data_IF_136756233086
#
_entry.id   IF_136756233086
#
_cell.length_a   1.000
_cell.length_b   1.000
_cell.length_c   1.000
_cell.angle_alpha   90.00
_cell.angle_beta   90.00
_cell.angle_gamma   90.00
#
_symmetry.space_group_name_H-M   'P 1'
#
loop_
_entity.id
_entity.type
_entity.pdbx_description
1 polymer ?
#
# COMPACT_ATOMS: atom_id res chain seq x y z
N UNK A 1 -43.05 27.81 -35.01
CA UNK A 1 -43.57 27.39 -33.48
C UNK A 1 -44.11 26.44 -33.18
N UNK A 2 -43.23 25.34 -32.93
CA UNK A 2 -42.80 25.28 -31.69
C UNK A 2 -41.98 24.01 -31.08
N UNK A 3 -40.30 24.46 -31.10
CA UNK A 3 -39.32 23.07 -30.87
C UNK A 3 -39.49 23.27 -29.51
N UNK A 4 -38.85 21.70 -29.27
CA UNK A 4 -38.34 20.90 -27.97
C UNK A 4 -39.18 20.66 -26.99
N UNK A 5 -39.57 19.09 -27.06
CA UNK A 5 -38.83 18.47 -25.70
C UNK A 5 -38.49 16.99 -26.11
N UNK A 6 -37.38 16.26 -26.68
CA UNK A 6 -36.73 15.34 -26.90
C UNK A 6 -35.84 15.31 -27.24
N UNK A 7 -34.92 16.33 -25.64
CA UNK A 7 -33.57 15.98 -25.31
C UNK A 7 -33.72 15.52 -23.90
N UNK A 8 -34.13 14.10 -23.44
CA UNK A 8 -33.63 13.20 -22.59
C UNK A 8 -33.58 11.86 -23.15
N UNK A 9 -32.63 11.40 -23.47
CA UNK A 9 -31.80 10.34 -22.92
C UNK A 9 -30.30 10.16 -22.88
N UNK A 10 -29.42 11.08 -22.25
CA UNK A 10 -28.19 11.59 -22.47
C UNK A 10 -27.01 11.54 -21.03
N UNK A 11 -27.90 11.66 -20.00
CA UNK A 11 -27.56 11.90 -18.71
C UNK A 11 -27.49 10.86 -17.63
N UNK A 12 -28.19 10.02 -17.91
CA UNK A 12 -28.49 8.60 -17.10
C UNK A 12 -27.73 7.54 -18.33
N UNK A 13 -26.21 7.36 -17.61
CA UNK A 13 -25.53 6.36 -18.29
C UNK A 13 -24.04 6.46 -17.53
N UNK A 14 -23.88 6.90 -16.33
CA UNK A 14 -22.81 6.90 -15.09
C UNK A 14 -22.66 6.52 -14.09
N UNK A 15 -22.85 5.29 -14.57
CA UNK A 15 -22.99 3.78 -13.88
C UNK A 15 -21.53 3.38 -12.85
N UNK A 16 -21.81 3.08 -11.38
CA UNK A 16 -20.96 2.28 -10.96
C UNK A 16 -21.61 2.24 -9.38
N UNK A 17 -20.80 1.51 -7.95
CA UNK A 17 -21.17 2.24 -7.02
C UNK A 17 -20.63 3.17 -6.76
N UNK A 18 -21.29 4.72 -5.93
CA UNK A 18 -20.58 5.58 -6.00
C UNK A 18 -19.58 5.76 -4.69
N UNK A 19 -18.44 6.03 -4.45
CA UNK A 19 -17.27 6.28 -3.75
C UNK A 19 -17.85 7.56 -2.67
N UNK A 20 -17.88 6.87 -1.43
CA UNK A 20 -18.34 7.58 -0.15
C UNK A 20 -17.35 8.99 -0.14
N UNK A 21 -17.81 9.90 0.64
CA UNK A 21 -17.11 10.75 1.41
C UNK A 21 -16.07 10.50 2.49
N UNK A 22 -16.53 9.44 3.55
CA UNK A 22 -15.74 8.67 4.41
C UNK A 22 -14.38 8.16 4.17
N UNK A 23 -14.74 7.69 2.87
CA UNK A 23 -13.40 6.69 2.09
C UNK A 23 -12.55 7.52 1.50
N UNK A 24 -12.65 8.51 0.83
CA UNK A 24 -12.29 9.68 0.16
C UNK A 24 -11.26 10.30 1.37
N UNK A 25 -11.96 10.84 2.54
CA UNK A 25 -11.54 11.70 3.43
C UNK A 25 -10.37 10.44 3.97
N UNK A 26 -10.86 9.19 4.29
CA UNK A 26 -10.27 8.33 5.35
C UNK A 26 -8.18 8.16 4.40
N UNK A 27 -9.01 7.97 3.19
CA UNK A 27 -7.65 7.82 2.35
C UNK A 27 -6.82 9.14 1.87
N UNK A 28 -7.29 10.44 1.94
CA UNK A 28 -6.33 11.64 1.98
C UNK A 28 -5.53 11.65 3.44
N UNK A 29 -6.82 11.41 4.58
CA UNK A 29 -6.22 11.33 5.90
C UNK A 29 -4.44 10.56 5.95
N UNK A 30 -4.72 9.46 5.54
CA UNK A 30 -3.68 8.60 5.26
C UNK A 30 -2.97 8.97 4.66
N UNK A 31 -3.09 9.08 3.41
CA UNK A 31 -1.85 9.62 3.06
C UNK A 31 -1.00 11.31 2.85
N UNK A 32 -1.58 11.91 3.51
CA UNK A 32 -1.05 13.20 4.50
C UNK A 32 -0.23 12.34 5.93
N UNK A 33 -0.98 11.65 6.49
CA UNK A 33 -0.23 11.07 7.91
C UNK A 33 1.44 10.27 7.24
N UNK A 34 0.77 9.13 5.68
CA UNK A 34 2.49 8.89 5.32
C UNK A 34 3.33 9.60 4.44
N UNK A 35 2.92 10.57 4.04
CA UNK A 35 3.66 12.00 3.69
C UNK A 35 4.67 12.11 4.81
N UNK A 36 3.61 12.85 6.02
CA UNK A 36 4.85 13.13 7.13
C UNK A 36 5.25 12.37 7.80
N UNK A 37 4.43 11.05 8.59
CA UNK A 37 5.28 10.18 9.48
C UNK A 37 6.26 9.35 8.54
N UNK A 38 6.00 8.86 7.02
CA UNK A 38 6.65 8.01 6.52
C UNK A 38 8.14 8.86 6.10
N UNK A 39 7.58 10.55 5.67
CA UNK A 39 8.63 10.88 5.07
C UNK A 39 9.92 11.09 6.33
N UNK A 40 9.36 11.40 7.53
CA UNK A 40 10.02 11.45 8.74
C UNK A 40 10.95 10.18 9.17
N UNK A 41 10.43 9.00 8.89
CA UNK A 41 11.18 7.65 9.15
C UNK A 41 11.89 7.26 8.26
N UNK A 42 11.93 7.53 6.66
CA UNK A 42 12.45 7.74 5.90
C UNK A 42 13.83 8.81 5.70
N UNK A 43 13.33 9.82 6.18
CA UNK A 43 14.40 10.79 6.45
C UNK A 43 15.58 10.41 7.49
N UNK A 44 15.00 10.07 8.43
CA UNK A 44 15.90 9.86 9.37
C UNK A 44 16.96 8.31 9.71
N UNK A 45 15.69 7.20 9.39
CA UNK A 45 16.91 6.50 8.89
C UNK A 45 17.90 6.47 7.35
N UNK A 46 17.55 7.80 6.78
CA UNK A 46 18.88 7.75 5.99
C UNK A 46 19.79 8.41 6.76
N UNK A 47 19.69 9.40 8.04
CA UNK A 47 21.08 9.39 8.36
C UNK A 47 21.41 8.65 9.57
N UNK A 48 20.77 7.29 9.04
CA UNK A 48 21.65 6.43 10.51
C UNK A 48 21.05 6.03 11.34
N UNK A 49 19.82 6.92 12.07
CA UNK A 49 19.53 7.14 13.09
C UNK A 49 18.46 6.16 13.17
N UNK A 50 17.59 4.92 14.16
CA UNK A 50 16.92 4.53 14.33
C UNK A 50 15.38 5.37 15.26
N UNK A 51 14.57 5.49 14.62
CA UNK A 51 13.39 5.83 14.98
C UNK A 51 11.88 5.85 14.34
N UNK A 52 11.47 5.17 15.76
CA UNK A 52 10.46 4.26 15.12
C UNK A 52 9.00 4.63 16.95
N UNK A 53 8.32 3.75 16.67
CA UNK A 53 7.37 3.55 17.71
C UNK A 53 7.78 2.13 18.41
N UNK A 54 8.91 1.16 18.40
CA UNK A 54 9.60 0.82 19.13
C UNK A 54 10.74 0.85 18.97
N UNK A 55 11.48 0.30 19.73
CA UNK A 55 12.97 -0.24 19.72
C UNK A 55 13.16 -1.20 18.07
N UNK A 56 14.14 -0.78 17.34
CA UNK A 56 15.11 -1.90 16.40
C UNK A 56 15.87 -1.98 16.17
N UNK A 57 16.26 -2.94 15.77
CA UNK A 57 18.25 -3.43 15.81
C UNK A 57 18.72 -2.02 14.91
N UNK A 58 18.21 -1.79 13.69
CA UNK A 58 18.64 -0.98 12.49
C UNK A 58 18.24 -0.27 12.09
N UNK A 59 18.60 0.56 11.93
CA UNK A 59 17.80 2.04 11.13
C UNK A 59 16.76 1.78 9.99
N UNK A 60 17.38 0.97 9.05
CA UNK A 60 16.79 -0.18 7.81
C UNK A 60 15.26 -0.46 8.10
N UNK A 61 15.00 -1.06 9.21
CA UNK A 61 13.99 -1.21 9.19
C UNK A 61 12.62 0.07 9.13
N UNK A 62 12.58 0.45 10.12
CA UNK A 62 11.94 1.94 10.00
C UNK A 62 11.93 2.67 8.90
N UNK A 63 13.08 2.78 8.72
CA UNK A 63 13.27 3.05 7.25
C UNK A 63 12.30 2.86 5.35
N UNK A 64 12.13 1.47 5.77
CA UNK A 64 11.58 0.54 4.84
C UNK A 64 9.90 0.92 4.93
N UNK A 65 9.71 0.15 6.29
CA UNK A 65 8.24 0.90 6.51
C UNK A 65 7.55 2.40 6.34
N UNK A 66 8.82 3.69 6.74
CA UNK A 66 8.70 5.14 5.87
C UNK A 66 8.52 5.22 4.68
N UNK A 67 9.28 4.23 3.91
CA UNK A 67 9.45 4.14 2.70
C UNK A 67 8.10 4.06 1.76
N UNK A 68 7.56 3.03 2.02
CA UNK A 68 6.41 2.27 1.75
C UNK A 68 4.86 3.59 1.94
N UNK A 69 5.07 3.97 3.56
CA UNK A 69 4.53 4.95 3.45
C UNK A 69 4.41 6.04 2.59
N UNK A 70 5.73 6.83 1.97
CA UNK A 70 5.75 7.96 1.33
C UNK A 70 5.48 7.57 -0.02
N UNK A 71 5.96 6.45 -0.72
CA UNK A 71 5.75 5.69 -1.88
C UNK A 71 4.15 5.87 -2.52
N UNK A 72 3.35 5.25 -1.20
CA UNK A 72 1.66 5.16 -1.36
C UNK A 72 1.20 6.38 -1.37
N UNK A 73 1.50 7.45 -1.08
CA UNK A 73 0.98 8.80 -0.55
C UNK A 73 0.30 9.18 -1.96
N UNK A 74 0.84 9.18 -3.18
CA UNK A 74 -0.01 9.71 -4.04
C UNK A 74 -0.54 9.05 -4.67
N UNK A 75 -1.18 7.85 -4.55
CA UNK A 75 -1.97 6.36 -4.67
C UNK A 75 -3.50 6.99 -3.89
N UNK A 76 -2.78 7.25 -2.78
CA UNK A 76 -4.04 7.73 -1.86
C UNK A 76 -4.38 8.71 -2.17
N UNK A 77 -3.75 10.04 -2.48
CA UNK A 77 -3.86 10.80 -3.42
C UNK A 77 -5.12 10.76 -4.46
N UNK A 78 -4.84 10.07 -5.34
CA UNK A 78 -5.39 9.79 -6.61
C UNK A 78 -7.07 9.15 -5.84
N UNK A 79 -7.10 8.50 -5.11
CA UNK A 79 -8.28 7.74 -4.25
C UNK A 79 -9.71 9.11 -4.28
N UNK A 80 -9.30 10.37 -3.68
CA UNK A 80 -9.95 11.16 -3.59
C UNK A 80 -10.90 12.06 -4.52
N UNK A 81 -10.06 11.61 -5.64
CA UNK A 81 -10.34 12.36 -7.14
C UNK A 81 -10.96 11.25 -7.45
N UNK A 82 -11.53 10.09 -7.36
CA UNK A 82 -12.07 8.79 -7.96
C UNK A 82 -13.58 9.06 -7.72
N UNK A 83 -14.15 9.16 -8.79
CA UNK A 83 -16.28 9.10 -8.62
C UNK A 83 -16.65 7.55 -7.97
N UNK A 84 -15.92 6.76 -8.45
CA UNK A 84 -16.80 5.25 -8.22
C UNK A 84 -15.83 4.18 -7.55
N UNK A 85 -16.33 3.56 -6.47
CA UNK A 85 -15.66 2.19 -5.46
C UNK A 85 -14.66 1.74 -6.89
N UNK A 86 -15.58 0.92 -7.59
CA UNK A 86 -14.49 0.19 -8.50
C UNK A 86 -13.09 0.79 -8.92
N UNK A 87 -13.01 1.40 -9.24
CA UNK A 87 -11.55 2.39 -9.43
C UNK A 87 -10.62 2.55 -8.71
N UNK A 88 -10.77 2.48 -7.26
CA UNK A 88 -10.28 2.38 -6.27
C UNK A 88 -9.89 1.22 -5.30
N UNK A 89 -11.06 0.14 -5.34
CA UNK A 89 -11.12 -0.36 -4.69
C UNK A 89 -9.33 -1.86 -4.33
N UNK A 90 -8.75 -1.93 -5.53
CA UNK A 90 -7.57 -2.30 -5.77
C UNK A 90 -6.24 -2.03 -5.17
N UNK A 91 -6.92 -0.68 -4.50
CA UNK A 91 -5.88 0.25 -3.42
C UNK A 91 -6.44 0.56 -2.22
N UNK A 92 -7.30 -0.07 -2.07
CA UNK A 92 -8.16 0.19 -0.39
C UNK A 92 -8.56 -1.16 0.42
N UNK A 93 -8.19 -2.03 -0.40
CA UNK A 93 -8.21 -3.29 0.30
C UNK A 93 -7.08 -4.04 1.11
N UNK A 94 -5.90 -2.63 0.08
CA UNK A 94 -4.39 -3.37 0.39
C UNK A 94 -4.38 -2.11 1.50
N UNK A 95 -4.76 -0.78 1.87
CA UNK A 95 -4.91 -0.17 2.78
C UNK A 95 -5.67 -0.36 3.83
N UNK A 96 -6.55 -1.29 3.59
CA UNK A 96 -6.99 -2.00 4.80
C UNK A 96 -6.66 -3.06 5.54
N UNK A 97 -5.55 -4.03 4.96
CA UNK A 97 -4.56 -4.57 5.33
C UNK A 97 -3.13 -3.84 6.28
N UNK A 98 -2.99 -2.93 5.64
CA UNK A 98 -2.03 -1.91 6.30
C UNK A 98 -2.42 -1.76 7.67
N UNK A 99 -3.98 -0.88 7.57
CA UNK A 99 -4.43 -0.54 8.99
C UNK A 99 -4.13 -1.30 10.03
N UNK A 100 -5.24 -2.20 9.49
CA UNK A 100 -5.41 -3.69 10.54
C UNK A 100 -4.48 -4.48 10.73
N UNK A 101 -3.54 -4.85 9.93
CA UNK A 101 -2.38 -5.76 9.79
C UNK A 101 -1.14 -5.01 11.09
N UNK A 102 -0.90 -3.85 10.85
CA UNK A 102 -0.42 -3.15 11.35
C UNK A 102 -0.68 -2.58 13.10
N UNK A 103 -1.96 -2.19 13.28
CA UNK A 103 -2.49 -2.00 14.46
C UNK A 103 -2.59 -3.60 14.66
N UNK A 104 -2.83 -4.32 14.27
CA UNK A 104 -2.57 -5.65 15.27
C UNK A 104 -1.63 -6.30 15.85
N UNK A 105 -0.20 -5.68 14.77
CA UNK A 105 0.96 -6.36 15.52
C UNK A 105 1.44 -5.38 16.33
N UNK A 106 0.94 -4.03 16.16
CA UNK A 106 1.21 -3.06 17.37
C UNK A 106 0.68 -3.66 18.14
N UNK A 107 -0.98 -4.43 18.65
CA UNK A 107 -1.22 -4.32 19.77
C UNK A 107 -0.92 -5.81 20.50
N UNK A 108 -0.56 -6.79 19.82
CA UNK A 108 0.30 -7.50 19.97
C UNK A 108 1.36 -8.07 20.56
N UNK A 109 2.36 -6.47 20.35
CA UNK A 109 3.52 -6.37 20.53
C UNK A 109 3.22 -5.29 21.40
N UNK A 110 2.22 -4.68 22.25
CA UNK A 110 2.60 -3.45 23.08
C UNK A 110 3.06 -3.32 24.08
N UNK A 111 3.25 -4.68 24.56
CA UNK A 111 4.97 -4.58 25.68
C UNK A 111 5.89 -4.28 25.24
N UNK A 112 6.39 -4.37 24.02
CA UNK A 112 7.46 -3.92 23.05
C UNK A 112 7.64 -2.55 22.37
N UNK A 113 6.82 -1.99 22.93
CA UNK A 113 6.37 -0.72 22.55
C UNK A 113 7.36 0.35 23.52
N UNK A 114 7.88 1.92 22.52
CA UNK A 114 8.54 2.74 23.81
C UNK A 114 7.58 3.15 24.90
N UNK A 115 6.35 3.15 25.00
CA UNK A 115 5.04 3.33 25.77
C UNK A 115 5.23 2.52 27.12
N UNK A 116 5.38 1.10 26.43
CA UNK A 116 5.60 0.14 27.42
C UNK A 116 6.86 -0.16 28.30
N UNK A 117 8.50 -0.14 27.53
CA UNK A 117 9.28 -0.54 27.85
C UNK A 117 9.68 0.81 28.61
N UNK A 118 9.43 1.80 28.22
CA UNK A 118 10.61 2.94 27.91
C UNK A 118 11.19 3.61 27.35
N UNK A 119 11.47 4.82 27.19
CA UNK A 119 12.96 5.39 26.67
C UNK A 119 13.05 6.47 26.47
N UNK A 120 13.35 7.23 24.91
CA UNK A 120 13.71 8.64 25.06
C UNK A 120 12.44 9.67 24.51
N UNK A 121 12.22 10.48 25.90
CA UNK A 121 10.54 11.19 25.45
C UNK A 121 9.94 11.21 24.14
N UNK A 122 11.12 11.31 23.23
CA UNK A 122 10.50 12.15 21.60
C UNK A 122 9.90 10.14 21.32
N UNK A 123 10.42 9.01 21.41
CA UNK A 123 9.60 8.39 21.03
C UNK A 123 8.72 7.11 21.53
N UNK A 124 8.86 7.73 23.05
CA UNK A 124 7.27 7.23 23.91
C UNK A 124 6.84 7.96 23.07
N UNK A 125 6.30 9.41 22.98
CA UNK A 125 5.37 10.37 22.54
C UNK A 125 4.73 9.93 21.07
N UNK A 126 5.83 9.79 20.14
CA UNK A 126 5.84 8.74 18.78
C UNK A 126 5.13 7.71 18.94
N UNK A 127 5.41 6.88 19.83
CA UNK A 127 4.60 5.12 20.03
C UNK A 127 2.77 5.59 20.47
N UNK A 128 2.73 6.81 21.59
CA UNK A 128 1.86 7.33 21.95
C UNK A 128 1.03 7.45 20.83
N UNK A 129 1.27 8.33 19.53
CA UNK A 129 0.52 8.98 18.57
C UNK A 129 0.44 7.94 17.49
N UNK A 130 1.47 6.94 17.71
CA UNK A 130 1.71 5.98 16.11
C UNK A 130 -0.03 5.19 16.73
N UNK A 131 0.14 4.30 18.30
CA UNK A 131 -0.96 3.81 18.50
C UNK A 131 -2.43 3.96 18.09
N UNK A 132 -2.27 6.35 18.51
CA UNK A 132 -3.97 6.66 18.77
C UNK A 132 -4.47 6.67 17.54
N UNK A 133 -3.23 6.99 16.51
CA UNK A 133 -3.65 7.51 15.11
C UNK A 133 -3.64 6.23 14.01
N UNK A 134 -3.00 5.06 14.30
CA UNK A 134 -3.11 3.81 13.62
C UNK A 134 -4.69 3.20 14.30
N UNK A 135 -4.83 2.99 15.62
CA UNK A 135 -6.36 2.79 15.91
C UNK A 135 -7.11 3.61 15.91
N UNK A 136 -6.98 5.13 14.85
CA UNK A 136 -8.59 5.98 14.77
C UNK A 136 -8.52 5.18 13.17
N UNK A 137 -7.72 5.15 12.51
CA UNK A 137 -7.63 5.03 11.08
C UNK A 137 -7.87 3.82 10.85
N UNK A 138 -7.84 2.63 11.77
CA UNK A 138 -8.47 0.92 11.53
C UNK A 138 -9.72 1.16 12.02
N UNK A 139 -10.19 1.60 12.80
CA UNK A 139 -11.88 1.95 13.17
C UNK A 139 -12.23 2.28 12.15
N UNK A 140 -11.58 3.57 11.29
CA UNK A 140 -12.61 4.58 10.27
C UNK A 140 -12.46 3.43 9.02
N UNK A 141 -11.36 2.75 8.71
CA UNK A 141 -11.56 2.05 8.08
C UNK A 141 -12.20 0.78 7.85
N UNK A 142 -12.58 0.10 9.20
CA UNK A 142 -13.60 -1.01 8.59
C UNK A 142 -14.69 -0.61 8.89
N UNK A 143 -15.28 0.75 9.64
CA UNK A 143 -16.32 1.24 9.29
C UNK A 143 -16.79 1.73 7.99
N UNK A 144 -15.73 2.78 7.17
CA UNK A 144 -16.19 3.06 5.97
C UNK A 144 -15.78 2.02 5.10
N UNK A 145 -15.54 0.98 4.79
CA UNK A 145 -15.37 -0.09 3.75
C UNK A 145 -16.33 -0.79 4.31
N UNK A 146 -17.20 -1.41 5.56
CA UNK A 146 -18.33 -1.92 5.61
C UNK A 146 -20.05 -0.86 5.28
N UNK A 147 -19.47 0.07 5.61
CA UNK A 147 -20.75 1.46 4.91
C UNK A 147 -20.38 1.20 3.43
N UNK A 148 -19.05 1.42 2.90
CA UNK A 148 -19.28 1.59 1.18
C UNK A 148 -19.71 -0.03 0.41
N UNK A 149 -19.59 -1.49 1.35
CA UNK A 149 -20.15 -2.44 0.67
C UNK A 149 -21.81 -2.42 0.96
N UNK A 150 -22.28 -1.67 1.82
CA UNK A 150 -23.86 -1.28 1.65
C UNK A 150 -24.30 -1.05 0.67
N UNK A 151 -23.61 0.06 0.23
CA UNK A 151 -24.27 1.09 -0.78
C UNK A 151 -24.37 0.16 -2.13
N UNK A 152 -25.88 0.30 -2.60
CA UNK A 152 -26.01 -0.21 -3.86
C UNK A 152 -25.23 -0.15 -5.02
N UNK A 153 -24.67 -1.27 -5.93
CA UNK A 153 -23.90 -1.10 -6.93
C UNK A 153 -25.19 -0.70 -8.31
N UNK A 154 -25.02 -0.14 -8.95
CA UNK A 154 -25.50 0.73 -10.07
C UNK A 154 -25.51 0.27 -10.99
N UNK A 155 -25.82 -0.72 -12.68
CA UNK A 155 -25.55 -1.93 -13.52
C UNK A 155 -24.80 -0.75 -14.39
N UNK A 156 -23.47 -0.89 -14.37
CA UNK A 156 -22.19 -0.42 -15.07
C UNK A 156 -22.27 -1.64 -16.11
N UNK A 157 -21.72 -1.05 -17.50
CA UNK A 157 -21.81 -2.21 -18.83
C UNK A 157 -20.64 -0.70 -18.94
N UNK A 158 -18.78 -1.24 -18.50
CA UNK A 158 -18.16 -0.65 -18.96
C UNK A 158 -17.30 -1.32 -20.17
N UNK A 159 -16.72 -0.65 -21.41
CA UNK A 159 -15.62 -1.61 -22.50
C UNK A 159 -14.49 -1.53 -21.31
N UNK A 160 -14.05 -2.91 -20.98
CA UNK A 160 -12.77 -2.71 -19.97
C UNK A 160 -11.94 -2.43 -20.49
N UNK A 161 -10.25 -2.31 -20.26
CA UNK A 161 -9.21 -2.32 -20.75
C UNK A 161 -8.58 -3.88 -20.26
N UNK A 162 -8.51 -4.92 -20.38
CA UNK A 162 -8.33 -6.20 -20.15
C UNK A 162 -6.46 -6.19 -19.75
N UNK A 163 -6.15 -6.99 -18.91
CA UNK A 163 -4.49 -6.52 -18.42
C UNK A 163 -4.27 -7.90 -19.94
N UNK A 164 -3.40 -7.35 -20.48
CA UNK A 164 -2.52 -8.23 -21.18
C UNK A 164 -2.10 -9.89 -21.04
N UNK A 165 -2.42 -10.99 -21.77
CA UNK A 165 -2.30 -12.20 -21.31
C UNK A 165 -0.83 -12.50 -20.62
N UNK A 166 0.15 -11.73 -21.43
CA UNK A 166 1.17 -11.94 -20.68
C UNK A 166 1.68 -11.62 -19.69
N UNK A 167 0.78 -10.68 -19.26
CA UNK A 167 1.94 -10.20 -17.96
C UNK A 167 0.79 -10.69 -16.43
N UNK A 168 -0.19 -11.68 -16.70
CA UNK A 168 -1.29 -12.47 -15.49
C UNK A 168 -0.29 -13.67 -15.12
N UNK A 169 0.49 -14.24 -15.67
CA UNK A 169 1.15 -15.57 -14.88
C UNK A 169 2.24 -14.52 -13.87
N UNK A 170 3.39 -13.73 -14.60
CA UNK A 170 4.39 -13.07 -13.78
C UNK A 170 3.70 -12.10 -12.64
N UNK A 171 2.45 -11.56 -12.36
CA UNK A 171 1.53 -10.87 -11.45
C UNK A 171 0.99 -11.81 -10.27
N UNK A 172 0.87 -12.94 -10.97
CA UNK A 172 0.02 -14.09 -9.86
C UNK A 172 1.47 -14.55 -9.44
N UNK A 173 2.90 -14.85 -9.74
CA UNK A 173 3.48 -15.27 -9.18
C UNK A 173 4.50 -14.72 -7.88
N UNK A 174 4.44 -13.05 -8.35
CA UNK A 174 4.30 -11.91 -7.61
C UNK A 174 4.05 -11.46 -6.55
N UNK A 175 2.55 -11.47 -6.98
CA UNK A 175 1.69 -11.19 -5.86
C UNK A 175 0.93 -12.23 -4.36
N UNK A 176 1.95 -13.68 -4.80
CA UNK A 176 1.53 -14.80 -4.39
C UNK A 176 2.75 -15.23 -3.19
N UNK A 177 3.68 -14.45 -3.86
CA UNK A 177 5.32 -14.56 -3.11
C UNK A 177 4.91 -13.92 -2.02
N UNK A 178 4.80 -12.36 -2.38
CA UNK A 178 4.39 -11.04 -1.33
C UNK A 178 3.40 -11.49 -0.40
N UNK A 179 2.77 -12.15 -1.02
CA UNK A 179 1.46 -12.80 0.07
C UNK A 179 1.75 -13.69 1.35
N UNK A 180 2.81 -14.93 0.48
CA UNK A 180 3.16 -16.01 1.30
C UNK A 180 4.38 -15.12 2.21
N UNK A 181 5.46 -14.87 1.82
CA UNK A 181 6.49 -13.91 2.48
C UNK A 181 5.61 -13.22 3.46
N UNK A 182 4.95 -12.48 3.40
CA UNK A 182 3.81 -11.72 4.27
C UNK A 182 3.28 -12.49 5.60
N UNK A 183 2.47 -13.32 4.69
CA UNK A 183 2.10 -14.66 5.83
C UNK A 183 2.97 -14.98 6.71
N UNK A 184 4.14 -15.63 6.42
CA UNK A 184 5.39 -16.12 7.12
C UNK A 184 5.78 -15.44 7.87
N UNK A 185 6.17 -13.65 7.77
CA UNK A 185 6.54 -13.37 8.85
C UNK A 185 5.49 -12.49 9.92
N UNK A 186 4.01 -12.98 9.15
CA UNK A 186 3.68 -12.64 10.73
C UNK A 186 3.30 -13.50 11.48
N UNK A 187 3.28 -14.76 10.87
CA UNK A 187 2.65 -16.52 11.71
C UNK A 187 4.10 -16.28 12.43
N UNK A 188 5.29 -16.91 11.80
CA UNK A 188 6.40 -17.39 12.15
C UNK A 188 7.69 -16.30 12.15
N UNK A 189 7.45 -15.30 12.67
CA UNK A 189 8.67 -14.42 12.04
C UNK A 189 10.32 -15.15 12.61
N UNK A 190 9.78 -15.88 13.65
CA UNK A 190 11.80 -16.06 13.68
C UNK A 190 11.90 -16.80 12.80
N UNK A 191 11.03 -17.71 11.85
CA UNK A 191 12.00 -18.20 10.66
C UNK A 191 11.93 -17.57 9.91
N UNK A 192 10.92 -16.62 9.43
CA UNK A 192 11.39 -15.97 8.53
C UNK A 192 12.11 -15.01 8.02
N UNK A 193 12.04 -13.97 9.44
CA UNK A 193 13.50 -13.14 9.83
C UNK A 193 14.75 -13.56 8.89
N UNK A 194 15.42 -14.74 9.38
CA UNK A 194 16.31 -15.51 8.36
C UNK A 194 16.20 -15.52 6.93
N UNK A 195 15.30 -15.12 6.58
CA UNK A 195 15.62 -15.27 4.90
C UNK A 195 15.55 -13.21 4.88
N UNK A 196 15.25 -12.90 5.62
CA UNK A 196 15.35 -11.17 5.09
C UNK A 196 17.02 -11.00 5.29
N UNK A 197 17.54 -10.20 4.09
CA UNK A 197 18.91 -10.10 4.32
C UNK A 197 19.45 -9.04 5.43
N UNK A 198 19.35 -8.66 5.89
CA UNK A 198 19.42 -8.15 7.33
C UNK A 198 18.99 -8.53 8.94
N UNK A 199 19.49 -7.84 9.57
CA UNK A 199 19.09 -8.03 11.03
C UNK A 199 17.48 -7.55 11.53
N UNK A 200 16.17 -9.06 11.72
CA UNK A 200 15.69 -7.74 12.06
C UNK A 200 14.62 -8.57 13.06
N UNK A 201 14.43 -7.98 14.30
CA UNK A 201 13.68 -8.46 15.39
C UNK A 201 12.29 -8.78 15.19
N UNK A 202 11.23 -8.99 16.00
CA UNK A 202 10.23 -10.20 15.60
C UNK A 202 9.18 -8.74 15.09
N UNK A 203 9.13 -7.88 16.39
CA UNK A 203 7.93 -6.54 15.77
C UNK A 203 8.37 -5.93 14.29
N UNK A 204 9.86 -5.63 13.74
CA UNK A 204 9.94 -5.26 12.79
C UNK A 204 9.78 -6.21 11.67
N UNK A 205 10.06 -8.15 11.81
CA UNK A 205 9.98 -8.29 11.06
C UNK A 205 7.92 -8.98 10.70
N UNK A 206 7.12 -8.97 11.78
CA UNK A 206 5.79 -8.40 11.52
C UNK A 206 5.57 -7.65 10.61
N UNK A 207 6.19 -6.30 11.07
CA UNK A 207 5.96 -4.86 10.66
C UNK A 207 5.98 -5.27 8.85
N UNK A 208 7.14 -5.24 8.65
CA UNK A 208 7.61 -5.62 7.24
C UNK A 208 6.48 -6.64 6.42
N UNK A 209 6.20 -7.32 7.15
CA UNK A 209 4.90 -8.88 6.80
C UNK A 209 3.91 -8.40 6.69
N UNK A 210 3.08 -7.13 7.24
CA UNK A 210 1.85 -6.30 7.16
C UNK A 210 2.01 -5.68 5.48
N UNK A 211 3.17 -5.29 5.22
CA UNK A 211 3.37 -4.10 4.13
C UNK A 211 3.74 -5.60 3.51
N UNK A 212 4.48 -6.46 3.13
CA UNK A 212 4.92 -7.58 2.26
C UNK A 212 3.06 -8.27 1.83
N UNK A 213 2.32 -8.47 2.72
CA UNK A 213 1.09 -9.09 2.51
C UNK A 213 -0.29 -8.26 1.52
N UNK A 214 0.35 -6.49 2.62
CA UNK A 214 -0.69 -5.54 1.55
C UNK A 214 -0.23 -5.43 0.27
N UNK A 215 0.86 -5.62 -0.33
CA UNK A 215 1.35 -5.68 -2.04
C UNK A 215 1.03 -6.94 -2.50
N UNK A 216 1.04 -7.73 -1.91
CA UNK A 216 0.80 -9.09 -2.57
C UNK A 216 -1.33 -9.13 -2.63
N UNK A 217 -1.72 -8.58 -1.90
CA UNK A 217 -3.15 -8.31 -1.79
C UNK A 217 -3.26 -7.25 -2.97
N UNK A 218 -2.52 -6.43 -3.16
CA UNK A 218 -3.09 -5.01 -4.30
C UNK A 218 -2.54 -5.92 -5.32
N UNK A 219 -1.59 -6.54 -6.06
CA UNK A 219 -1.18 -7.31 -7.17
C UNK A 219 -2.44 -8.35 -7.22
N UNK A 220 -2.48 -9.03 -6.60
CA UNK A 220 -3.62 -10.02 -6.79
C UNK A 220 -4.73 -9.61 -6.94
N UNK A 221 -4.86 -8.27 -6.40
CA UNK A 221 -6.41 -7.54 -6.43
C UNK A 221 -6.24 -7.23 -7.75
N UNK A 222 -5.71 -6.62 -7.89
CA UNK A 222 -5.45 -5.71 -9.69
C UNK A 222 -5.43 -6.87 -10.73
N UNK A 223 -5.05 -8.59 -10.15
CA UNK A 223 -5.04 -9.31 -11.28
C UNK A 223 -6.56 -10.12 -11.50
N UNK A 224 -7.21 -9.92 -10.20
CA UNK A 224 -8.82 -10.15 -10.09
C UNK A 224 -9.70 -9.62 -10.88
N UNK A 225 -9.70 -7.97 -10.79
CA UNK A 225 -10.03 -7.35 -11.57
C UNK A 225 -9.87 -7.39 -12.96
N UNK A 226 -8.82 -7.67 -13.60
CA UNK A 226 -8.54 -7.92 -14.99
C UNK A 226 -9.08 -6.62 -15.65
N UNK A 227 -8.90 -5.24 -15.02
CA UNK A 227 -9.21 -3.69 -15.87
C UNK A 227 -7.99 -3.27 -15.70
N UNK A 228 -7.13 -2.33 -16.26
CA UNK A 228 -6.15 -1.74 -16.19
C UNK A 228 -6.70 0.07 -16.21
N UNK A 229 -8.03 0.32 -16.17
CA UNK A 229 -8.51 1.50 -15.82
C UNK A 229 -8.80 1.87 -14.35
N UNK A 230 -8.99 0.27 -13.93
CA UNK A 230 -9.52 0.30 -12.39
C UNK A 230 -7.99 0.34 -11.10
N UNK A 231 -7.36 0.10 -12.05
CA UNK A 231 -5.75 -0.35 -10.84
C UNK A 231 -5.00 1.24 -10.99
N UNK A 232 -5.46 2.34 -11.57
CA UNK A 232 -4.84 3.44 -12.18
C UNK A 232 -4.13 4.15 -10.28
N UNK A 233 -5.17 4.12 -9.31
CA UNK A 233 -4.33 4.45 -8.24
C UNK A 233 -3.92 3.80 -7.72
N UNK A 234 -3.72 2.39 -7.42
CA UNK A 234 -2.16 1.54 -7.32
C UNK A 234 -1.26 1.42 -8.42
N UNK A 235 -1.56 1.79 -9.20
CA UNK A 235 -0.24 2.02 -10.72
C UNK A 235 0.46 3.23 -10.36
N UNK A 236 -0.02 4.15 -9.67
CA UNK A 236 0.65 5.46 -8.99
C UNK A 236 1.51 5.45 -7.62
N UNK A 237 1.35 4.32 -6.65
CA UNK A 237 1.59 4.06 -5.30
C UNK A 237 2.46 2.80 -6.12
N UNK A 238 2.59 2.05 -6.66
CA UNK A 238 3.59 1.01 -7.01
C UNK A 238 5.14 1.83 -6.98
N UNK A 239 5.21 2.30 -8.58
CA UNK A 239 6.12 3.07 -8.99
C UNK A 239 7.18 3.63 -7.64
N UNK A 240 5.94 4.92 -6.89
CA UNK A 240 6.24 5.42 -5.51
C UNK A 240 7.05 4.80 -4.02
N UNK A 241 6.71 3.78 -4.20
CA UNK A 241 6.68 2.32 -2.73
C UNK A 241 8.23 2.21 -3.37
N UNK A 242 8.31 1.40 -4.67
CA UNK A 242 9.38 0.49 -5.45
C UNK A 242 10.86 1.56 -4.91
N UNK A 243 10.73 3.31 -5.76
CA UNK A 243 11.96 3.91 -5.63
C UNK A 243 12.08 4.19 -3.97
N UNK A 244 11.33 4.58 -3.33
CA UNK A 244 11.56 5.26 -2.06
C UNK A 244 12.17 3.97 -1.46
N UNK A 245 11.87 2.88 -1.30
CA UNK A 245 12.70 1.69 -0.92
C UNK A 245 13.75 1.76 -1.53
N UNK A 246 14.30 1.61 -2.89
CA UNK A 246 15.26 1.47 -3.73
C UNK A 246 16.35 2.77 -3.24
N UNK A 247 15.62 3.74 -2.72
CA UNK A 247 16.80 4.68 -2.07
C UNK A 247 17.01 4.33 -0.76
N UNK A 248 15.89 3.91 0.34
CA UNK A 248 16.53 3.69 1.55
C UNK A 248 17.66 2.25 1.71
N UNK A 249 17.60 1.64 0.58
CA UNK A 249 18.12 0.50 0.43
C UNK A 249 19.10 0.60 -0.11
N UNK A 250 19.54 1.77 -1.12
CA UNK A 250 21.04 2.14 -1.58
C UNK A 250 21.35 2.78 -0.79
N UNK A 251 21.17 3.43 0.46
CA UNK A 251 21.90 4.63 1.55
C UNK A 251 22.17 3.45 2.27
N UNK A 252 21.47 2.55 2.67
CA UNK A 252 22.09 1.60 3.47
C UNK A 252 22.54 -0.03 3.38
N UNK A 253 22.84 0.32 2.06
CA UNK A 253 23.28 -0.82 1.33
C UNK A 253 24.42 -1.79 2.04
N UNK A 254 25.24 -0.90 3.26
CA UNK A 254 25.95 -1.56 3.71
C UNK A 254 25.66 -2.95 4.90
N UNK A 255 23.93 -2.31 5.49
CA UNK A 255 23.65 -3.24 6.42
C UNK A 255 22.92 -4.34 5.63
N UNK A 256 23.09 -4.67 4.36
CA UNK A 256 22.30 -5.90 3.66
C UNK A 256 23.12 -6.47 3.15
N UNK A 257 23.31 -8.31 3.36
CA UNK A 257 24.30 -8.84 3.34
C UNK A 257 23.21 -9.72 1.41
N UNK A 258 24.24 -8.41 0.80
CA UNK A 258 23.64 -8.49 -0.40
C UNK A 258 24.43 -9.68 -0.85
N UNK A 259 25.15 -10.48 -0.47
CA UNK A 259 25.64 -12.40 -0.94
C UNK A 259 25.23 -13.16 -1.02
N UNK A 260 23.87 -12.75 -0.13
CA UNK A 260 22.58 -13.82 0.42
C UNK A 260 21.63 -14.28 -0.63
N UNK A 261 21.35 -15.56 -0.84
CA UNK A 261 20.01 -15.82 -1.71
C UNK A 261 19.06 -14.85 -1.70
N UNK A 262 18.53 -14.13 -0.57
CA UNK A 262 17.20 -12.99 -0.73
C UNK A 262 17.60 -12.41 -0.68
N UNK A 263 18.34 -11.49 -0.90
CA UNK A 263 19.07 -10.43 -1.58
C UNK A 263 18.87 -10.74 -3.25
N UNK A 264 18.95 -11.34 -3.68
CA UNK A 264 18.82 -11.72 -5.17
C UNK A 264 16.95 -11.64 -5.25
N UNK A 265 16.47 -12.22 -4.33
CA UNK A 265 14.90 -12.39 -4.43
C UNK A 265 14.30 -10.93 -4.33
N UNK A 266 14.88 -9.98 -3.19
CA UNK A 266 14.47 -8.85 -2.87
C UNK A 266 14.51 -8.11 -3.80
N UNK A 267 15.87 -8.01 -4.42
CA UNK A 267 15.84 -7.04 -6.08
C UNK A 267 14.82 -7.52 -7.06
N UNK A 268 14.85 -8.85 -7.43
CA UNK A 268 13.86 -9.32 -8.27
C UNK A 268 12.35 -8.38 -7.76
N UNK A 269 11.89 -8.95 -6.60
CA UNK A 269 10.67 -7.89 -6.18
C UNK A 269 10.31 -6.95 -6.54
N UNK A 270 11.41 -6.23 -5.72
CA UNK A 270 11.29 -4.28 -6.23
C UNK A 270 11.25 -4.16 -7.49
N UNK A 271 12.43 -4.79 -8.52
CA UNK A 271 12.29 -4.28 -10.03
C UNK A 271 11.09 -5.17 -10.54
N UNK A 272 10.40 -6.22 -9.89
CA UNK A 272 8.98 -6.54 -10.58
C UNK A 272 8.05 -5.49 -10.11
N UNK A 273 7.76 -4.85 -9.38
CA UNK A 273 7.14 -3.51 -8.79
C UNK A 273 7.09 -2.34 -9.64
N UNK A 274 8.36 -2.05 -9.60
CA UNK A 274 8.79 -0.84 -10.17
C UNK A 274 8.16 -1.27 -12.37
N UNK A 275 8.83 -2.27 -12.68
CA UNK A 275 7.87 -2.82 -13.72
C UNK A 275 6.50 -2.61 -14.17
N UNK A 276 5.93 -3.57 -12.93
CA UNK A 276 4.50 -3.33 -12.81
C UNK A 276 3.81 -1.94 -12.96
N UNK A 277 4.23 -1.53 -12.22
CA UNK A 277 3.69 -0.06 -12.20
C UNK A 277 4.48 0.72 -13.55
N UNK A 278 5.40 0.84 -14.26
CA UNK A 278 5.68 1.68 -15.26
C UNK A 278 4.83 1.06 -16.53
N UNK A 279 5.12 -0.31 -16.88
CA UNK A 279 4.71 -0.83 -17.93
C UNK A 279 2.87 -0.83 -18.19
N UNK A 280 2.40 -0.67 -16.76
CA UNK A 280 0.68 -0.60 -16.32
C UNK A 280 0.53 0.98 -16.84
N UNK A 281 1.39 1.85 -16.45
CA UNK A 281 1.20 3.47 -16.64
C UNK A 281 1.31 3.77 -18.44
N UNK A 282 2.77 2.87 -18.96
CA UNK A 282 2.77 2.91 -20.26
C UNK A 282 1.62 2.53 -21.25
N UNK A 283 0.84 1.09 -20.53
CA UNK A 283 -0.25 0.47 -21.59
C UNK A 283 -1.37 1.44 -20.88
N UNK A 284 -1.74 2.30 -20.20
CA UNK A 284 -2.78 2.84 -19.76
C UNK A 284 -2.74 4.35 -20.64
N UNK A 285 -1.56 4.91 -20.78
CA UNK A 285 -1.09 6.13 -21.91
C UNK A 285 -1.48 6.03 -23.27
N UNK A 286 -0.80 4.34 -23.78
CA UNK A 286 -1.09 4.01 -25.28
C UNK A 286 -2.62 3.95 -25.51
N UNK A 287 -3.22 3.48 -24.68
CA UNK A 287 -4.72 3.09 -24.70
C UNK A 287 -5.81 4.67 -25.13
N UNK A 288 -5.20 5.36 -24.07
CA UNK A 288 -6.16 6.44 -24.18
C UNK A 288 -5.47 7.59 -25.33
N UNK A 289 -4.33 7.34 -26.46
CA UNK A 289 -4.04 7.65 -27.61
C UNK A 289 -4.74 7.31 -28.51
N UNK A 290 -5.03 5.84 -28.52
CA UNK A 290 -5.98 4.52 -29.58
C UNK A 290 -7.06 5.50 -29.54
N UNK A 291 -7.62 6.05 -28.86
CA UNK A 291 -8.70 6.58 -28.22
C UNK A 291 -9.32 7.85 -28.93
N UNK A 292 -8.41 8.79 -29.00
CA UNK A 292 -8.49 10.09 -29.57
C UNK A 292 -8.53 10.17 -31.03
#
# INVERSE_FOLDING_TARGET
>A
MTQAASDAPARAAAGGRPLTAGVAMLATAVAVNSLLVGGLLTAVSLTGHVFGPWPSLESLNPGLIGAAMLGTAPGLFAVARARHWEEVRTLLHPLAVVLVGLFSVTMLNAGGLYIAEGGPVLSVLFSLGWIFVLGLFCVWAVIALALQHRVAAQQRSMAGAPLPGWSKPPLAVLGSAWLGIGTGLLVRPGFWADFVPWDTDRLDAQALGVWALALGVGVLGALAEDDLARTRPALLALPGTAATMTVVLAARAAHVDWASGPALSLVCMVAGLLCAGASGHFLLKRSAALRD
#
